data_IF_174114558984
#
_entry.id   IF_174114558984
#
_cell.length_a   1.000
_cell.length_b   1.000
_cell.length_c   1.000
_cell.angle_alpha   90.00
_cell.angle_beta   90.00
_cell.angle_gamma   90.00
#
_symmetry.space_group_name_H-M   'P 1'
#
loop_
_entity.id
_entity.type
_entity.pdbx_description
1 polymer ?
#
# COMPACT_ATOMS: atom_id res chain seq x y z
N UNK A 1 -0.32 0.00 16.00
CA UNK A 1 0.90 0.28 15.33
C UNK A 1 0.49 2.04 14.80
N UNK A 2 1.21 2.28 13.92
CA UNK A 2 0.73 3.98 13.74
C UNK A 2 0.01 3.76 12.49
N UNK A 3 -0.81 4.51 12.28
CA UNK A 3 -2.39 4.30 11.07
C UNK A 3 -1.25 4.91 9.77
N UNK A 4 -1.28 4.50 9.01
CA UNK A 4 -0.60 4.98 7.58
C UNK A 4 -1.56 6.35 7.08
N UNK A 5 -1.28 7.19 6.15
CA UNK A 5 -1.95 8.10 5.39
C UNK A 5 -3.21 7.25 4.36
N UNK A 6 -4.58 7.39 4.78
CA UNK A 6 -5.00 6.77 3.48
C UNK A 6 -4.21 6.58 2.08
N UNK A 7 -3.77 7.63 1.44
CA UNK A 7 -3.32 8.08 0.38
C UNK A 7 -2.29 6.38 -0.09
N UNK A 8 -1.73 5.62 1.41
CA UNK A 8 -1.22 4.25 1.00
C UNK A 8 -1.81 3.20 0.52
N UNK A 9 -3.70 3.60 0.58
CA UNK A 9 -3.95 2.39 0.37
C UNK A 9 -4.16 2.74 -1.25
N UNK A 10 -3.78 4.05 -1.89
CA UNK A 10 -4.06 4.30 -3.25
C UNK A 10 -2.84 3.70 -4.18
N UNK A 11 -1.79 4.14 -2.94
CA UNK A 11 -0.77 3.44 -3.78
C UNK A 11 -0.87 1.79 -3.48
N UNK A 12 -1.09 0.96 -3.08
CA UNK A 12 -1.73 -0.21 -3.16
C UNK A 12 -2.13 -0.73 -3.84
N UNK A 13 -3.17 0.12 -4.26
CA UNK A 13 -4.26 0.06 -5.27
C UNK A 13 -2.95 -0.17 -6.65
N UNK A 14 -2.31 0.72 -6.76
CA UNK A 14 -1.73 0.63 -8.07
C UNK A 14 -1.22 -0.62 -8.66
N UNK A 15 -0.18 -0.64 -7.60
CA UNK A 15 0.79 -1.95 -7.08
C UNK A 15 0.17 -3.22 -7.74
N UNK A 16 -0.50 -3.27 -7.13
CA UNK A 16 -1.66 -4.66 -7.50
C UNK A 16 -2.67 -4.21 -8.74
N UNK A 17 -2.82 -2.86 -9.79
CA UNK A 17 -3.34 -2.39 -10.63
C UNK A 17 -2.62 -2.73 -12.14
N UNK A 18 -0.87 -2.90 -11.82
CA UNK A 18 0.12 -2.75 -12.04
C UNK A 18 0.84 -4.03 -12.33
N UNK A 19 -0.28 -4.93 -11.32
CA UNK A 19 0.52 -6.54 -11.19
C UNK A 19 2.31 -6.70 -10.53
N UNK A 20 2.05 -5.55 -9.95
CA UNK A 20 4.02 -4.68 -9.34
C UNK A 20 3.83 -5.93 -7.95
N UNK A 21 3.14 -7.25 -7.74
CA UNK A 21 3.52 -8.10 -6.71
C UNK A 21 3.37 -8.99 -7.12
N UNK A 22 4.13 -10.03 -6.24
CA UNK A 22 4.66 -11.31 -6.58
C UNK A 22 4.79 -12.57 -4.76
N UNK A 23 3.76 -12.84 -5.05
CA UNK A 23 3.40 -13.58 -3.77
C UNK A 23 3.65 -14.60 -3.60
N UNK A 24 4.52 -15.35 -2.36
CA UNK A 24 4.93 -16.56 -2.20
C UNK A 24 4.30 -17.25 -1.05
N UNK A 25 4.68 -17.88 -0.31
CA UNK A 25 4.05 -18.99 0.74
C UNK A 25 3.58 -17.86 2.25
N UNK A 26 5.36 -17.64 2.58
CA UNK A 26 5.25 -16.35 3.58
C UNK A 26 5.67 -15.17 3.53
N UNK A 27 6.01 -14.56 2.03
CA UNK A 27 6.14 -13.61 2.18
C UNK A 27 6.30 -13.04 -0.10
N UNK A 28 6.33 -12.05 0.44
CA UNK A 28 5.94 -11.08 -1.62
C UNK A 28 7.26 -10.07 -1.53
N UNK A 29 7.24 -10.15 -2.84
CA UNK A 29 7.86 -9.11 -3.36
C UNK A 29 6.99 -7.64 -4.23
N UNK A 30 7.08 -6.40 -3.37
CA UNK A 30 6.17 -5.37 -4.83
C UNK A 30 7.11 -4.20 -5.24
N UNK A 31 7.12 -4.47 -6.44
CA UNK A 31 7.73 -3.32 -6.80
C UNK A 31 7.44 -1.64 -6.69
N UNK A 32 8.42 -0.65 -6.80
CA UNK A 32 7.70 0.60 -7.03
C UNK A 32 6.90 1.19 -7.89
N UNK A 33 6.49 2.50 -7.74
CA UNK A 33 6.08 2.58 -8.83
C UNK A 33 6.69 2.78 -10.75
N UNK A 34 8.14 3.39 -10.01
CA UNK A 34 8.78 3.37 -11.23
C UNK A 34 10.03 1.88 -11.95
N UNK A 35 9.39 1.11 -10.76
CA UNK A 35 10.40 0.03 -10.84
C UNK A 35 11.66 -0.45 -10.72
N UNK A 36 12.33 1.15 -10.02
CA UNK A 36 13.45 1.16 -9.60
C UNK A 36 13.92 0.14 -7.99
N UNK A 37 12.88 0.15 -7.02
CA UNK A 37 13.03 -0.44 -6.17
C UNK A 37 11.98 -1.68 -6.06
N UNK A 38 12.28 -2.86 -5.46
CA UNK A 38 11.61 -4.03 -4.87
C UNK A 38 11.75 -3.81 -3.47
N UNK A 39 10.38 -3.93 -2.71
CA UNK A 39 10.34 -4.32 -1.90
C UNK A 39 9.66 -5.55 -1.07
N UNK A 40 9.89 -6.19 -0.15
CA UNK A 40 10.05 -7.45 0.33
C UNK A 40 8.47 -7.18 1.62
N UNK A 41 7.86 -8.53 1.69
CA UNK A 41 7.38 -8.35 2.53
C UNK A 41 7.21 -9.73 3.36
N UNK A 42 7.72 -10.08 4.55
CA UNK A 42 7.26 -11.12 4.94
C UNK A 42 6.45 -11.32 6.50
N UNK A 43 5.72 -12.65 6.16
CA UNK A 43 4.34 -12.58 7.47
C UNK A 43 4.64 -14.06 8.32
N UNK A 44 4.01 -13.79 9.24
CA UNK A 44 3.62 -15.32 10.30
C UNK A 44 2.89 -14.72 11.25
N UNK A 45 1.34 -15.54 10.71
CA UNK A 45 0.37 -15.12 11.15
C UNK A 45 -0.38 -13.61 10.81
N UNK A 46 -0.26 -13.09 12.19
CA UNK A 46 -0.83 -11.83 11.97
C UNK A 46 0.36 -10.33 12.29
N UNK A 47 1.56 -11.18 12.30
CA UNK A 47 3.14 -10.84 12.06
C UNK A 47 3.45 -10.34 11.12
N UNK A 48 3.60 -8.61 10.61
CA UNK A 48 4.24 -8.61 9.36
C UNK A 48 5.48 -7.66 9.02
N UNK A 49 6.16 -8.18 8.53
CA UNK A 49 7.60 -6.79 8.62
C UNK A 49 7.88 -7.04 7.23
N UNK A 50 8.43 -5.82 6.67
CA UNK A 50 9.06 -4.94 5.15
C UNK A 50 9.99 -3.93 5.62
N UNK A 51 10.43 -4.27 4.04
CA UNK A 51 11.66 -3.44 3.86
C UNK A 51 11.50 -2.34 3.09
N UNK A 52 9.83 -2.10 3.40
CA UNK A 52 9.88 -0.71 3.41
C UNK A 52 10.12 0.43 4.16
N UNK A 53 10.53 1.54 3.90
CA UNK A 53 11.09 2.97 5.08
C UNK A 53 9.43 3.34 5.93
N UNK A 54 8.66 3.10 5.35
CA UNK A 54 7.68 3.50 6.10
C UNK A 54 7.18 2.41 7.15
N UNK A 55 7.22 1.04 6.95
CA UNK A 55 7.34 -0.50 7.48
C UNK A 55 8.49 -0.20 8.61
N UNK A 56 9.31 -0.09 8.10
CA UNK A 56 10.77 -0.09 8.47
C UNK A 56 10.92 1.02 9.45
N UNK A 57 11.02 2.32 9.30
CA UNK A 57 11.54 3.30 10.44
C UNK A 57 10.43 3.97 10.68
N UNK A 58 9.13 4.00 10.31
CA UNK A 58 8.10 4.84 10.58
C UNK A 58 7.11 4.03 11.31
N UNK A 59 7.36 2.87 11.12
CA UNK A 59 6.32 1.48 11.95
C UNK A 59 4.67 1.86 11.61
N UNK A 60 4.34 2.17 10.72
CA UNK A 60 2.98 1.73 10.07
C UNK A 60 2.85 0.92 9.10
N UNK A 61 2.09 0.26 8.47
CA UNK A 61 1.97 -0.52 7.29
C UNK A 61 2.43 0.19 5.88
N UNK A 62 3.02 0.41 4.89
CA UNK A 62 3.25 0.66 3.76
C UNK A 62 2.68 0.36 2.63
N UNK A 63 2.40 1.20 1.84
CA UNK A 63 2.09 0.29 0.90
C UNK A 63 1.89 -0.99 -0.09
N UNK A 64 3.56 -1.44 0.63
CA UNK A 64 4.11 -2.78 -0.03
C UNK A 64 2.92 -3.75 1.11
N UNK A 65 3.03 -3.53 2.53
CA UNK A 65 1.98 -4.46 3.52
C UNK A 65 0.75 -4.57 2.65
N UNK A 66 0.09 -3.38 2.67
CA UNK A 66 -1.55 -2.75 2.16
C UNK A 66 -2.08 -3.63 1.44
N UNK A 67 -0.96 -3.70 -0.23
CA UNK A 67 -1.10 -4.31 -1.04
C UNK A 67 -0.92 -6.20 -0.89
N UNK A 68 -0.22 -6.36 0.02
CA UNK A 68 -0.11 -7.81 0.38
C UNK A 68 -1.55 -8.07 1.00
N UNK A 69 -2.32 -7.75 2.13
CA UNK A 69 -2.92 -7.70 2.82
C UNK A 69 -4.42 -7.51 1.80
N UNK A 70 -4.47 -6.69 0.99
CA UNK A 70 -5.41 -6.77 -0.03
C UNK A 70 -5.67 -8.03 -1.02
N UNK A 71 -4.61 -8.67 -1.69
CA UNK A 71 -3.93 -9.73 -1.72
C UNK A 71 -4.59 -10.95 -1.46
N UNK A 72 -4.64 -11.01 0.30
CA UNK A 72 -4.62 -12.00 1.03
C UNK A 72 -6.26 -12.10 1.20
N UNK A 73 -7.00 -11.02 0.72
CA UNK A 73 -8.20 -10.77 0.92
C UNK A 73 -8.46 -10.36 2.58
N UNK A 74 -7.66 -9.88 3.09
CA UNK A 74 -7.90 -9.26 4.40
C UNK A 74 -8.24 -7.82 4.68
N UNK A 75 -7.79 -7.20 3.96
CA UNK A 75 -8.68 -5.75 3.00
C UNK A 75 -9.54 -5.73 2.18
N UNK A 76 -10.67 -5.21 2.25
CA UNK A 76 -11.43 -4.76 1.01
C UNK A 76 -10.70 -4.33 -0.24
N UNK A 77 -11.05 -5.08 -1.67
CA UNK A 77 -10.60 -4.37 -2.49
C UNK A 77 -11.88 -4.27 -3.90
N UNK A 78 -11.40 -3.17 -3.77
CA UNK A 78 -12.90 -2.79 -5.55
C UNK A 78 -12.20 -3.00 -6.97
N UNK A 79 -12.02 -3.79 -7.49
CA UNK A 79 -11.70 -4.02 -8.68
C UNK A 79 -11.50 -2.71 -9.76
N UNK A 80 -13.15 -2.22 -9.42
CA UNK A 80 -13.24 -0.76 -10.63
C UNK A 80 -12.37 0.28 -9.91
N UNK A 81 -11.95 0.50 -8.74
CA UNK A 81 -11.23 1.20 -8.02
C UNK A 81 -10.10 0.91 -8.42
N UNK A 82 -9.29 -0.12 -8.40
CA UNK A 82 -7.98 -0.73 -8.47
C UNK A 82 -7.88 -0.27 -9.90
N UNK A 83 -8.88 -1.10 -10.89
CA UNK A 83 -8.39 -0.59 -12.65
C UNK A 83 -8.34 1.04 -12.80
N UNK A 84 -9.10 1.74 -12.22
CA UNK A 84 -8.67 3.39 -12.65
C UNK A 84 -7.58 3.72 -11.71
N UNK A 85 -6.60 2.89 -11.29
CA UNK A 85 -5.60 3.18 -10.25
C UNK A 85 -4.33 2.75 -11.40
N UNK A 86 -4.39 2.54 -11.99
CA UNK A 86 -3.05 1.80 -12.53
C UNK A 86 -2.36 2.62 -13.33
N UNK A 87 -1.01 2.65 -13.65
CA UNK A 87 0.31 3.84 -14.09
C UNK A 87 0.04 4.86 -13.64
N UNK A 88 -0.53 5.09 -11.96
CA UNK A 88 -0.27 6.19 -11.43
C UNK A 88 1.45 6.13 -10.83
N UNK A 89 2.50 7.31 -11.44
CA UNK A 89 3.68 7.32 -11.32
C UNK A 89 3.84 8.25 -9.59
N UNK A 90 3.63 7.49 -8.78
CA UNK A 90 4.00 7.79 -7.32
C UNK A 90 4.84 8.01 -6.57
N UNK A 91 5.77 7.90 -7.18
CA UNK A 91 7.50 8.33 -6.37
C UNK A 91 7.78 9.71 -7.25
N UNK A 92 7.28 9.65 -8.73
CA UNK A 92 7.68 11.11 -8.63
C UNK A 92 6.25 11.74 -8.07
N UNK A 93 5.14 11.85 -8.08
CA UNK A 93 3.89 12.60 -7.35
C UNK A 93 4.78 13.13 -6.04
N UNK A 94 5.07 11.95 -5.34
CA UNK A 94 5.51 11.96 -3.84
C UNK A 94 7.22 13.12 -3.67
N UNK A 95 7.77 12.51 -4.66
CA UNK A 95 9.11 13.65 -4.84
C UNK A 95 8.68 15.32 -5.05
N UNK A 96 7.86 15.08 -6.13
CA UNK A 96 7.50 16.48 -6.57
C UNK A 96 7.23 17.52 -5.38
N UNK A 97 5.84 16.82 -4.53
CA UNK A 97 5.05 17.23 -3.50
C UNK A 97 6.07 17.14 -2.38
N UNK A 98 6.89 16.90 -2.26
CA UNK A 98 7.57 16.74 -1.04
C UNK A 98 7.28 15.76 0.13
N UNK A 99 6.85 14.36 -0.76
CA UNK A 99 5.78 13.65 0.79
C UNK A 99 4.71 14.40 1.27
N UNK A 100 3.93 15.58 0.57
CA UNK A 100 2.28 15.79 0.72
C UNK A 100 2.01 14.73 0.44
N UNK A 101 1.68 13.95 0.73
CA UNK A 101 1.09 12.63 0.36
C UNK A 101 -0.87 13.16 -0.13
N UNK A 102 -1.08 13.91 0.17
CA UNK A 102 -2.69 14.54 -0.16
C UNK A 102 -2.42 14.90 -1.00
N UNK A 103 -1.50 16.49 -1.31
CA UNK A 103 -1.59 16.46 -2.42
C UNK A 103 -1.19 15.87 -3.59
N UNK A 104 -0.48 14.81 -3.42
CA UNK A 104 0.29 14.17 -4.01
C UNK A 104 -0.74 13.19 -4.88
N UNK A 105 -1.83 12.68 -4.18
CA UNK A 105 -3.35 11.77 -4.38
C UNK A 105 -4.56 12.70 -4.86
N UNK A 106 -4.59 14.22 -4.77
CA UNK A 106 -4.87 15.27 -5.70
C UNK A 106 -4.61 14.85 -6.93
N UNK A 107 -3.00 15.05 -7.12
CA UNK A 107 -2.70 15.10 -8.16
C UNK A 107 -3.06 14.05 -9.48
N UNK A 108 -2.66 12.80 -8.67
CA UNK A 108 -3.01 11.75 -9.04
C UNK A 108 -4.45 11.25 -9.51
N UNK A 109 -5.35 11.45 -8.61
CA UNK A 109 -6.78 11.03 -8.94
C UNK A 109 -7.45 12.63 -9.94
N UNK A 110 -6.95 13.26 -10.25
CA UNK A 110 -6.95 14.59 -11.15
C UNK A 110 -7.76 14.28 -12.08
N UNK A 111 -7.35 13.11 -13.21
CA UNK A 111 -8.11 12.86 -13.91
C UNK A 111 -9.15 11.34 -14.25
N UNK A 112 -9.49 11.07 -12.74
CA UNK A 112 -9.89 9.58 -12.42
C UNK A 112 -11.87 10.08 -11.77
N UNK A 113 -12.33 9.75 -12.96
CA UNK A 113 -14.16 10.44 -12.38
C UNK A 113 -14.58 9.99 -11.21
N UNK A 114 -14.15 8.61 -10.73
CA UNK A 114 -14.57 7.83 -9.45
C UNK A 114 -13.62 8.44 -8.60
N UNK A 115 -12.92 9.72 -8.61
CA UNK A 115 -12.09 9.50 -7.34
C UNK A 115 -12.73 9.87 -5.67
N UNK A 116 -13.83 10.34 -6.08
CA UNK A 116 -14.53 10.66 -4.49
C UNK A 116 -14.51 9.15 -3.86
N UNK A 117 -15.27 8.20 -4.59
CA UNK A 117 -15.81 7.07 -4.84
C UNK A 117 -14.50 6.11 -3.79
N UNK A 118 -13.48 5.94 -4.58
CA UNK A 118 -11.92 5.80 -4.69
C UNK A 118 -11.15 6.21 -3.25
N UNK A 119 -11.52 7.80 -2.95
CA UNK A 119 -10.91 8.01 -1.59
C UNK A 119 -12.37 7.28 -0.35
N UNK A 120 -13.23 7.63 -1.05
CA UNK A 120 -13.96 6.75 0.53
C UNK A 120 -13.57 5.61 0.56
N UNK A 121 -13.07 4.58 -0.04
CA UNK A 121 -12.75 3.12 -0.23
C UNK A 121 -11.50 3.25 0.43
N UNK A 122 -10.33 4.26 -0.01
CA UNK A 122 -9.22 4.47 0.96
C UNK A 122 -9.17 4.32 2.55
N UNK A 123 -10.40 5.33 2.89
CA UNK A 123 -10.52 5.62 4.10
C UNK A 123 -11.28 4.49 4.81
N UNK A 124 -11.94 3.69 3.93
CA UNK A 124 -12.40 2.95 4.63
C UNK A 124 -11.87 1.85 4.73
N UNK A 125 -10.90 1.03 3.95
CA UNK A 125 -9.89 0.19 4.05
C UNK A 125 -9.02 0.52 5.34
N UNK A 126 -8.63 1.70 5.58
CA UNK A 126 -7.49 2.12 6.80
C UNK A 126 -8.14 2.44 8.21
N UNK A 127 -9.64 2.33 7.97
CA UNK A 127 -10.62 2.28 8.83
C UNK A 127 -10.69 0.62 9.52
N UNK A 128 -10.64 -0.17 8.58
CA UNK A 128 -11.02 -1.66 8.36
C UNK A 128 -9.44 -2.08 9.46
N UNK A 129 -7.91 -1.53 8.87
CA UNK A 129 -6.89 -2.12 9.03
C UNK A 129 -6.46 -1.04 10.64
N UNK A 130 -7.61 -0.30 10.96
CA UNK A 130 -7.27 0.12 12.08
C UNK A 130 -7.84 -0.47 13.21
N UNK A 131 -8.94 -1.68 13.14
CA UNK A 131 -9.44 -2.43 14.07
C UNK A 131 -8.55 -4.28 13.48
N UNK A 132 -7.90 -3.91 12.76
CA UNK A 132 -7.42 -5.50 12.48
C UNK A 132 -6.20 -5.88 13.89
N UNK A 133 -5.84 -6.90 14.54
CA UNK A 133 -4.91 -7.52 15.04
C UNK A 133 -3.61 -7.28 14.33
N UNK A 134 -3.13 -6.21 13.54
CA UNK A 134 -1.67 -6.28 13.02
C UNK A 134 -1.00 -5.83 13.70
N UNK A 135 0.46 -6.70 13.80
CA UNK A 135 1.85 -6.23 14.30
C UNK A 135 2.43 -6.18 13.51
N UNK A 136 3.26 -5.25 13.35
CA UNK A 136 4.33 -4.53 12.73
C UNK A 136 5.83 -5.11 13.51
N UNK A 137 6.78 -5.47 12.42
CA UNK A 137 7.98 -5.62 12.85
C UNK A 137 8.87 -5.10 11.95
N UNK A 138 10.23 -4.30 12.12
CA UNK A 138 11.04 -3.99 11.07
C UNK A 138 11.80 -5.40 10.41
N UNK A 139 11.49 -6.38 11.19
CA UNK A 139 12.11 -8.27 11.21
C UNK A 139 11.76 -8.86 11.41
N UNK A 140 11.34 -10.15 10.82
CA UNK A 140 10.73 -11.53 11.13
C UNK A 140 12.14 -12.08 11.84
N UNK A 141 12.19 -12.47 13.26
CA UNK A 141 13.27 -13.34 13.64
C UNK A 141 13.45 -14.65 12.39
N UNK A 142 14.06 -15.05 11.95
CA UNK A 142 14.86 -16.18 11.03
C UNK A 142 14.62 -17.22 12.47
N UNK A 143 13.76 -18.53 12.38
CA UNK A 143 14.13 -19.70 13.48
C UNK A 143 15.23 -20.02 13.00
#
# INVERSE_FOLDING_TARGET
>A
MKMPPAEKILEAYSAIADKRIIMHENSAEVSSSDGTKTYTVEWDGNTYASSDPATYWQGYPGYPVLAVLMKQGKLPLDEEAVASMAHIPWKKLNDAHKRDYAAAAEEALGNVENKEEIMRLAQEGNALLAEMDLVLKRKLKKK
#
